data_IF_738234653289
#
_entry.id   IF_738234653289
#
_cell.length_a   1.000
_cell.length_b   1.000
_cell.length_c   1.000
_cell.angle_alpha   90.00
_cell.angle_beta   90.00
_cell.angle_gamma   90.00
#
_symmetry.space_group_name_H-M   'P 1'
#
loop_
_entity.id
_entity.type
_entity.pdbx_description
1 polymer ?
#
# COMPACT_ATOMS: atom_id res chain seq x y z
N UNK A 1 -105.44 30.11 -40.62
CA UNK A 1 -104.49 29.28 -40.37
C UNK A 1 -103.24 30.36 -39.89
N UNK A 2 -103.44 30.47 -39.24
CA UNK A 2 -103.77 29.93 -37.35
C UNK A 2 -102.55 28.95 -37.44
N UNK A 3 -102.05 28.56 -36.04
CA UNK A 3 -101.21 27.65 -35.06
C UNK A 3 -100.11 26.98 -36.16
N UNK A 4 -98.97 26.36 -35.17
CA UNK A 4 -98.56 26.59 -33.74
C UNK A 4 -97.53 26.96 -33.72
N UNK A 5 -96.41 26.29 -32.33
CA UNK A 5 -96.78 26.25 -30.95
C UNK A 5 -96.33 26.83 -29.86
N UNK A 6 -96.90 26.19 -28.78
CA UNK A 6 -95.91 26.12 -27.79
C UNK A 6 -95.43 24.70 -26.64
N UNK A 7 -94.45 24.75 -25.94
CA UNK A 7 -94.03 24.88 -24.65
C UNK A 7 -93.17 25.42 -24.32
N UNK A 8 -92.98 25.79 -23.21
CA UNK A 8 -91.07 25.88 -22.71
C UNK A 8 -91.27 24.97 -21.42
N UNK A 9 -90.16 26.05 -20.44
CA UNK A 9 -89.82 24.98 -18.86
C UNK A 9 -88.86 25.99 -18.22
N UNK A 10 -89.32 26.44 -16.79
CA UNK A 10 -88.82 27.28 -16.22
C UNK A 10 -87.92 26.78 -15.19
N UNK A 11 -86.64 27.42 -14.95
CA UNK A 11 -85.57 26.38 -13.64
C UNK A 11 -84.73 27.69 -13.73
N UNK A 12 -85.16 28.89 -12.99
CA UNK A 12 -84.80 29.19 -11.35
C UNK A 12 -83.04 28.63 -11.13
N UNK A 13 -82.41 30.59 -11.33
CA UNK A 13 -81.39 30.93 -10.39
C UNK A 13 -80.69 29.85 -9.02
N UNK A 14 -79.30 29.50 -9.86
CA UNK A 14 -78.40 29.06 -9.05
C UNK A 14 -77.47 29.58 -8.65
N UNK A 15 -77.02 30.87 -7.25
CA UNK A 15 -76.26 31.66 -6.70
C UNK A 15 -75.06 30.39 -6.65
N UNK A 16 -73.85 29.63 -7.39
CA UNK A 16 -72.95 29.94 -6.66
C UNK A 16 -72.35 31.48 -6.56
N UNK A 17 -71.47 31.32 -5.61
CA UNK A 17 -70.46 32.22 -4.73
C UNK A 17 -69.24 31.59 -5.54
N UNK A 18 -68.57 32.17 -6.30
CA UNK A 18 -67.25 32.14 -7.14
C UNK A 18 -66.35 32.73 -6.10
N UNK A 19 -66.02 31.83 -4.71
CA UNK A 19 -64.78 32.36 -3.98
C UNK A 19 -63.67 31.76 -5.07
N UNK A 20 -63.04 32.94 -4.88
CA UNK A 20 -62.05 32.80 -5.83
C UNK A 20 -60.71 32.49 -4.59
N UNK A 21 -60.43 31.53 -4.92
CA UNK A 21 -58.98 30.69 -4.13
C UNK A 21 -58.22 31.51 -4.88
N UNK A 22 -57.60 32.60 -3.96
CA UNK A 22 -56.47 33.60 -4.47
C UNK A 22 -55.45 32.29 -3.85
N UNK A 23 -54.73 31.51 -5.30
CA UNK A 23 -53.53 31.11 -5.08
C UNK A 23 -52.71 31.32 -4.37
N UNK A 24 -52.17 30.76 -3.17
CA UNK A 24 -50.92 31.86 -2.57
C UNK A 24 -49.45 30.87 -3.34
N UNK A 25 -48.94 32.06 -4.16
CA UNK A 25 -48.23 31.88 -4.89
C UNK A 25 -46.63 30.86 -4.12
N UNK A 26 -46.94 29.95 -3.72
CA UNK A 26 -45.70 29.10 -3.29
C UNK A 26 -44.04 29.65 -3.81
N UNK A 27 -43.35 30.02 -2.60
CA UNK A 27 -42.11 30.83 -3.00
C UNK A 27 -41.01 29.81 -3.43
N UNK A 28 -40.70 28.84 -2.99
CA UNK A 28 -39.90 27.77 -3.55
C UNK A 28 -41.19 26.90 -4.09
N UNK A 29 -40.45 25.96 -4.97
CA UNK A 29 -40.93 24.85 -5.77
C UNK A 29 -41.34 23.42 -4.65
N UNK A 30 -42.65 22.95 -5.15
CA UNK A 30 -43.29 21.81 -3.62
C UNK A 30 -42.18 20.90 -3.59
N UNK A 31 -41.59 20.04 -4.51
CA UNK A 31 -40.61 19.17 -4.24
C UNK A 31 -39.52 20.07 -3.49
N UNK A 32 -38.87 21.11 -3.65
CA UNK A 32 -37.92 21.70 -2.44
C UNK A 32 -38.48 21.66 -1.25
N UNK A 33 -39.51 22.60 -1.31
CA UNK A 33 -40.57 21.92 -0.21
C UNK A 33 -40.16 21.47 0.81
N UNK A 34 -41.04 20.15 -0.02
CA UNK A 34 -40.48 18.84 0.63
C UNK A 34 -39.37 18.30 1.34
N UNK A 35 -38.12 18.05 0.27
CA UNK A 35 -37.38 17.70 0.36
C UNK A 35 -36.26 18.55 1.79
N UNK A 36 -36.37 20.44 1.65
CA UNK A 36 -36.01 21.24 2.71
C UNK A 36 -36.77 20.87 3.89
N UNK A 37 -38.07 20.31 4.12
CA UNK A 37 -39.23 20.01 5.05
C UNK A 37 -38.36 18.98 5.95
N UNK A 38 -38.31 17.95 5.29
CA UNK A 38 -37.54 16.54 5.51
C UNK A 38 -36.06 16.90 6.19
N UNK A 39 -35.74 17.46 5.38
CA UNK A 39 -34.14 17.80 5.75
C UNK A 39 -33.77 18.12 6.64
N UNK A 40 -34.49 19.54 7.50
CA UNK A 40 -34.48 20.34 8.52
C UNK A 40 -34.92 19.44 9.79
N UNK A 41 -35.65 18.61 9.54
CA UNK A 41 -36.07 17.85 10.54
C UNK A 41 -34.78 16.98 11.23
N UNK A 42 -33.80 16.84 10.57
CA UNK A 42 -32.33 16.33 10.92
C UNK A 42 -31.61 16.86 11.39
N UNK A 43 -32.01 18.03 12.07
CA UNK A 43 -31.46 19.06 12.45
C UNK A 43 -31.64 19.18 14.08
N UNK A 44 -32.93 18.63 14.18
CA UNK A 44 -33.70 18.21 15.86
C UNK A 44 -33.96 19.83 16.21
N UNK A 45 -34.09 20.87 15.52
CA UNK A 45 -34.07 22.29 15.94
C UNK A 45 -34.66 23.23 15.37
N UNK A 46 -35.58 24.50 16.21
CA UNK A 46 -36.38 25.35 15.35
C UNK A 46 -35.11 25.83 13.77
N UNK A 47 -36.06 26.37 13.35
CA UNK A 47 -35.43 27.12 11.78
C UNK A 47 -35.00 28.24 11.66
N UNK A 48 -35.34 29.17 12.98
CA UNK A 48 -34.94 30.20 13.60
C UNK A 48 -33.44 30.36 14.43
N UNK A 49 -33.03 28.85 15.43
CA UNK A 49 -31.86 28.51 15.82
C UNK A 49 -30.64 28.25 14.62
N UNK A 50 -31.33 26.86 13.57
CA UNK A 50 -30.32 27.10 12.50
C UNK A 50 -29.85 27.61 11.57
N UNK A 51 -30.83 28.91 11.06
CA UNK A 51 -30.74 30.67 10.45
C UNK A 51 -29.38 31.39 11.75
N UNK A 52 -29.63 31.39 13.10
CA UNK A 52 -28.83 32.32 13.68
C UNK A 52 -27.65 31.34 14.53
N UNK A 53 -27.55 30.15 14.01
CA UNK A 53 -26.25 29.19 14.21
C UNK A 53 -25.22 29.59 12.77
N UNK A 54 -25.82 29.20 11.94
CA UNK A 54 -25.48 29.72 10.43
C UNK A 54 -25.10 31.00 10.37
N UNK A 55 -25.30 32.36 10.77
CA UNK A 55 -25.06 33.49 11.08
C UNK A 55 -24.06 33.66 12.02
N UNK A 56 -23.91 33.06 13.42
CA UNK A 56 -23.19 32.69 14.33
C UNK A 56 -22.08 31.95 13.84
N UNK A 57 -22.12 31.08 12.79
CA UNK A 57 -20.75 30.19 12.81
C UNK A 57 -20.79 28.90 13.38
N UNK A 58 -21.29 28.23 14.26
CA UNK A 58 -21.42 27.23 14.85
C UNK A 58 -22.19 25.99 13.98
N UNK A 59 -21.54 25.85 13.47
CA UNK A 59 -21.58 24.87 12.20
C UNK A 59 -21.18 23.45 13.24
N UNK A 60 -20.26 23.39 14.14
CA UNK A 60 -19.82 22.14 14.81
C UNK A 60 -21.14 20.97 15.41
N UNK A 61 -22.23 21.50 15.45
CA UNK A 61 -23.15 20.82 16.00
C UNK A 61 -24.08 20.21 14.93
N UNK A 62 -23.73 20.30 14.12
CA UNK A 62 -24.36 19.59 12.62
C UNK A 62 -23.62 18.61 12.01
N UNK A 63 -22.28 18.60 11.44
CA UNK A 63 -20.78 18.13 10.89
C UNK A 63 -20.88 18.22 9.57
N UNK A 64 -20.40 18.20 8.73
CA UNK A 64 -20.00 18.87 7.32
C UNK A 64 -20.81 18.13 6.75
N UNK A 65 -20.88 16.99 6.77
CA UNK A 65 -22.33 16.26 5.80
C UNK A 65 -23.44 16.80 5.82
N UNK A 66 -23.85 17.07 6.98
CA UNK A 66 -25.27 17.77 7.00
C UNK A 66 -25.26 19.60 6.46
N UNK A 67 -23.97 20.14 6.69
CA UNK A 67 -24.03 21.61 6.14
C UNK A 67 -23.60 21.37 4.52
N UNK A 68 -22.93 20.46 3.96
CA UNK A 68 -22.81 19.75 2.67
C UNK A 68 -24.13 19.55 2.06
N UNK A 69 -24.66 18.64 2.57
CA UNK A 69 -26.23 18.31 2.04
C UNK A 69 -27.30 19.95 2.47
N UNK A 70 -27.36 20.98 2.95
CA UNK A 70 -27.69 21.71 3.41
C UNK A 70 -27.37 22.90 2.28
N UNK A 71 -26.17 23.11 1.90
CA UNK A 71 -25.65 23.86 0.60
C UNK A 71 -26.44 23.66 -0.74
N UNK A 72 -26.15 21.83 -1.08
CA UNK A 72 -27.03 21.76 -2.04
C UNK A 72 -28.37 21.72 -2.39
N UNK A 73 -29.20 22.42 -1.30
CA UNK A 73 -30.52 22.89 -1.20
C UNK A 73 -31.06 24.01 -0.90
N UNK A 74 -29.84 25.36 -1.06
CA UNK A 74 -29.95 26.30 -0.93
C UNK A 74 -31.04 26.83 -1.85
N UNK A 75 -31.84 28.20 -1.76
CA UNK A 75 -32.61 28.73 -3.16
C UNK A 75 -31.81 29.03 -4.29
N UNK A 76 -31.90 29.32 -5.19
CA UNK A 76 -31.78 29.45 -6.63
C UNK A 76 -31.87 31.00 -6.36
N UNK A 77 -30.84 31.73 -7.83
CA UNK A 77 -31.18 33.02 -8.06
C UNK A 77 -32.59 34.29 -8.25
N UNK A 78 -33.71 33.15 -8.91
CA UNK A 78 -34.68 33.44 -9.00
C UNK A 78 -35.85 33.38 -7.83
N UNK A 79 -35.54 32.09 -6.73
CA UNK A 79 -36.12 32.16 -5.68
C UNK A 79 -35.70 33.05 -4.74
N UNK A 80 -34.28 33.40 -4.79
CA UNK A 80 -33.70 34.48 -4.01
C UNK A 80 -35.03 36.04 -3.99
N UNK A 81 -34.88 36.08 -5.47
CA UNK A 81 -35.44 37.01 -5.43
C UNK A 81 -36.61 37.13 -5.15
N UNK A 82 -37.70 36.20 -5.09
CA UNK A 82 -38.93 35.74 -4.85
C UNK A 82 -39.31 36.21 -2.80
N UNK A 83 -38.13 35.54 -2.18
CA UNK A 83 -37.61 35.60 -0.97
C UNK A 83 -37.40 36.49 -0.24
N UNK A 84 -37.12 37.43 -1.06
CA UNK A 84 -36.56 38.89 -1.01
C UNK A 84 -37.57 39.81 -0.97
N UNK A 85 -38.47 39.68 -1.60
CA UNK A 85 -39.54 40.48 -2.52
C UNK A 85 -41.06 40.28 -1.67
N UNK A 86 -40.94 39.16 -0.52
CA UNK A 86 -41.94 38.63 0.22
C UNK A 86 -42.33 39.69 1.27
N UNK A 87 -43.60 40.21 1.11
CA UNK A 87 -44.22 41.01 1.81
C UNK A 87 -45.50 40.41 2.95
N UNK A 88 -45.49 39.39 2.44
CA UNK A 88 -46.85 38.46 2.79
C UNK A 88 -46.90 37.86 4.67
N UNK A 89 -48.29 37.61 4.58
CA UNK A 89 -48.19 36.73 5.67
C UNK A 89 -47.25 35.60 6.20
N UNK A 90 -46.23 35.78 6.95
CA UNK A 90 -45.31 34.70 7.04
C UNK A 90 -45.84 33.56 8.29
N UNK A 91 -47.53 33.63 8.71
CA UNK A 91 -47.69 32.66 9.20
C UNK A 91 -48.47 31.23 8.36
N UNK A 92 -48.59 31.68 6.94
CA UNK A 92 -48.99 30.72 6.31
C UNK A 92 -47.77 29.85 5.14
N UNK A 93 -46.97 30.49 5.57
CA UNK A 93 -46.01 29.51 4.80
C UNK A 93 -45.43 28.55 5.67
N UNK A 94 -44.89 27.49 4.77
CA UNK A 94 -44.41 26.11 5.26
C UNK A 94 -43.01 26.35 6.29
N UNK A 95 -42.77 25.55 6.74
CA UNK A 95 -41.56 25.35 7.89
C UNK A 95 -40.54 25.66 6.91
N UNK A 96 -40.40 24.66 5.94
CA UNK A 96 -39.04 25.41 5.04
C UNK A 96 -38.82 26.86 3.91
N UNK A 97 -40.13 27.15 3.69
CA UNK A 97 -40.25 29.12 3.21
C UNK A 97 -39.19 29.50 4.08
N UNK A 98 -40.00 29.31 5.80
CA UNK A 98 -39.98 30.20 6.69
C UNK A 98 -38.22 30.42 7.08
N UNK A 99 -37.79 28.71 6.52
CA UNK A 99 -36.44 28.63 7.01
C UNK A 99 -35.97 29.58 5.66
N UNK A 100 -36.10 29.21 4.94
CA UNK A 100 -35.38 29.94 3.46
C UNK A 100 -35.91 31.02 3.35
N UNK A 101 -36.52 31.51 3.38
CA UNK A 101 -36.83 33.64 4.05
C UNK A 101 -35.80 34.28 5.21
N UNK A 102 -35.77 33.17 5.76
CA UNK A 102 -34.68 33.63 7.23
C UNK A 102 -33.25 33.48 6.67
N UNK A 103 -32.81 32.59 5.60
CA UNK A 103 -31.76 32.57 5.59
C UNK A 103 -31.25 33.48 4.55
N UNK A 104 -31.78 34.03 3.41
CA UNK A 104 -31.20 34.93 2.55
C UNK A 104 -31.07 35.99 3.33
N UNK A 105 -31.92 36.39 4.61
CA UNK A 105 -31.98 37.89 5.22
C UNK A 105 -30.41 37.84 6.34
N UNK A 106 -29.40 36.66 6.03
CA UNK A 106 -28.17 36.45 6.24
C UNK A 106 -27.13 36.71 5.56
N UNK A 107 -26.46 37.83 5.47
CA UNK A 107 -25.54 38.30 4.70
C UNK A 107 -24.66 36.83 3.82
N UNK A 108 -24.32 37.32 2.65
CA UNK A 108 -23.62 35.92 2.37
C UNK A 108 -23.88 34.59 3.04
N UNK A 109 -24.82 34.13 3.58
CA UNK A 109 -25.22 32.93 4.06
C UNK A 109 -24.81 31.80 3.25
N UNK A 110 -24.67 31.42 1.99
CA UNK A 110 -24.22 30.64 1.05
C UNK A 110 -22.41 30.33 1.42
N UNK A 111 -21.81 31.74 1.07
CA UNK A 111 -20.51 31.66 1.58
C UNK A 111 -20.26 30.93 2.99
N UNK A 112 -20.68 31.22 3.63
CA UNK A 112 -20.84 31.18 5.50
C UNK A 112 -20.84 29.86 5.63
N UNK A 113 -22.18 28.95 4.72
CA UNK A 113 -22.13 27.62 4.62
C UNK A 113 -20.66 27.23 4.02
N UNK A 114 -20.56 27.18 3.03
CA UNK A 114 -19.43 26.93 2.68
C UNK A 114 -18.09 27.07 3.36
N UNK A 115 -17.75 28.03 4.20
CA UNK A 115 -16.54 28.20 4.96
C UNK A 115 -16.81 27.52 5.90
N UNK A 116 -18.31 26.94 6.05
CA UNK A 116 -18.17 26.16 7.49
C UNK A 116 -18.19 24.68 7.11
N UNK A 117 -18.63 24.15 6.19
CA UNK A 117 -17.96 22.67 5.84
C UNK A 117 -16.33 22.75 5.42
N UNK A 118 -15.64 23.89 5.32
CA UNK A 118 -14.26 24.04 4.86
C UNK A 118 -13.90 23.81 6.47
N UNK A 119 -14.68 24.42 7.10
CA UNK A 119 -14.28 24.51 8.85
C UNK A 119 -13.94 23.58 9.66
N UNK A 120 -14.72 22.39 9.40
CA UNK A 120 -15.23 21.15 9.92
C UNK A 120 -14.13 19.97 8.87
N UNK A 121 -14.30 19.83 7.13
CA UNK A 121 -13.54 19.16 6.66
C UNK A 121 -12.07 19.10 6.42
N UNK A 122 -11.31 20.37 6.90
CA UNK A 122 -9.81 20.71 6.23
C UNK A 122 -8.72 20.06 7.08
N UNK A 123 -9.07 19.53 8.54
CA UNK A 123 -7.95 19.00 9.32
C UNK A 123 -7.95 17.65 9.58
N UNK A 124 -9.36 16.85 9.18
CA UNK A 124 -9.02 15.51 8.96
C UNK A 124 -8.22 15.26 7.42
N UNK A 125 -8.82 16.25 6.87
CA UNK A 125 -8.11 15.80 5.27
C UNK A 125 -6.58 16.64 5.11
N UNK A 126 -6.03 17.24 5.90
CA UNK A 126 -4.94 17.49 6.19
C UNK A 126 -4.04 16.76 6.91
N UNK A 127 -5.12 15.90 8.16
CA UNK A 127 -4.23 14.71 8.97
C UNK A 127 -4.06 13.24 7.90
N UNK A 128 -4.62 12.90 7.46
CA UNK A 128 -4.71 12.20 6.24
C UNK A 128 -3.79 12.14 5.21
N UNK A 129 -3.76 13.39 4.32
CA UNK A 129 -2.22 13.47 3.69
C UNK A 129 -1.26 13.57 4.07
N UNK A 130 -0.97 14.10 5.28
CA UNK A 130 0.20 14.14 6.62
C UNK A 130 0.25 12.43 6.81
N UNK A 131 -0.53 11.52 7.23
CA UNK A 131 -0.36 10.11 7.72
C UNK A 131 0.74 9.77 5.31
N UNK A 132 -0.88 9.62 4.83
CA UNK A 132 -0.16 9.49 3.73
C UNK A 132 1.47 9.86 3.39
N UNK A 133 1.82 10.90 3.16
CA UNK A 133 3.04 11.81 3.36
C UNK A 133 3.99 10.77 4.08
N UNK A 134 3.83 10.62 5.19
CA UNK A 134 4.62 10.11 5.92
C UNK A 134 4.99 9.03 5.57
N UNK A 135 4.30 7.70 5.18
CA UNK A 135 4.30 6.30 4.86
C UNK A 135 4.88 6.35 4.02
N UNK A 136 4.69 7.18 2.57
CA UNK A 136 5.58 7.10 1.68
C UNK A 136 6.99 7.58 2.11
N UNK A 137 6.92 8.87 2.79
CA UNK A 137 8.58 9.25 3.28
C UNK A 137 9.71 8.05 4.04
N UNK A 138 8.95 7.23 4.84
CA UNK A 138 9.22 6.07 5.76
C UNK A 138 9.61 4.98 5.18
N UNK A 139 8.82 4.80 3.86
CA UNK A 139 8.81 3.77 3.30
C UNK A 139 10.27 3.94 1.99
N UNK A 140 10.60 5.61 1.45
CA UNK A 140 11.67 5.79 1.09
C UNK A 140 12.94 5.82 2.03
N UNK A 141 13.29 5.61 3.24
CA UNK A 141 14.45 5.86 3.70
C UNK A 141 14.17 4.91 4.60
N UNK A 142 13.56 3.40 4.74
CA UNK A 142 13.56 1.99 5.48
C UNK A 142 14.58 1.56 4.35
N UNK A 143 13.96 1.52 2.71
CA UNK A 143 14.95 1.19 1.47
C UNK A 143 16.06 1.74 1.51
N UNK A 144 16.58 3.17 1.48
CA UNK A 144 17.68 3.71 2.04
C UNK A 144 18.68 3.57 2.89
N UNK A 145 17.89 2.62 4.47
CA UNK A 145 18.48 2.18 5.14
C UNK A 145 18.46 1.37 5.68
N UNK A 146 18.09 0.05 4.31
CA UNK A 146 17.97 -1.43 4.69
C UNK A 146 19.44 -2.17 4.11
N UNK A 147 20.00 -1.91 5.00
CA UNK A 147 21.66 -3.21 4.77
C UNK A 147 21.49 -4.49 4.23
N UNK A 148 20.65 -4.90 4.99
CA UNK A 148 20.52 -6.33 5.03
C UNK A 148 19.45 -6.83 3.38
N UNK A 149 18.94 -5.67 3.13
CA UNK A 149 18.72 -6.09 1.63
C UNK A 149 19.93 -5.60 0.53
N UNK A 150 20.35 -4.66 1.24
CA UNK A 150 21.76 -3.42 0.21
C UNK A 150 22.43 -4.99 -0.39
N UNK A 151 22.99 -6.08 0.72
CA UNK A 151 23.91 -6.90 0.83
C UNK A 151 22.70 -8.35 0.00
N UNK A 152 21.98 -7.96 -0.09
CA UNK A 152 21.14 -9.23 -0.69
C UNK A 152 21.00 -9.05 -2.11
N UNK A 153 20.76 -7.78 -2.46
CA UNK A 153 20.83 -7.29 -3.48
C UNK A 153 22.56 -7.70 -4.26
N UNK A 154 23.23 -6.89 -3.15
CA UNK A 154 24.87 -7.66 -3.45
C UNK A 154 25.13 -8.94 -4.12
N UNK A 155 24.39 -10.26 -3.49
CA UNK A 155 24.17 -11.38 -3.67
C UNK A 155 23.71 -11.74 -4.90
N UNK A 156 22.64 -10.92 -5.25
CA UNK A 156 22.25 -11.37 -6.46
C UNK A 156 22.87 -10.85 -7.36
N UNK A 157 23.10 -9.82 -7.49
CA UNK A 157 24.04 -8.93 -8.66
C UNK A 157 25.64 -10.35 -8.77
N UNK A 158 25.83 -10.51 -7.77
CA UNK A 158 26.89 -11.43 -7.94
C UNK A 158 26.97 -12.80 -8.43
N UNK A 159 25.68 -13.11 -8.16
CA UNK A 159 25.11 -14.71 -8.68
C UNK A 159 24.62 -14.58 -10.60
N UNK A 160 24.00 -13.11 -10.56
CA UNK A 160 23.83 -13.26 -11.76
C UNK A 160 24.69 -13.27 -12.85
N UNK A 161 26.09 -12.10 -12.61
CA UNK A 161 27.71 -12.14 -12.88
C UNK A 161 27.97 -13.47 -13.56
N UNK A 162 28.12 -14.61 -12.29
CA UNK A 162 28.65 -15.64 -12.53
C UNK A 162 27.79 -16.08 -13.26
N UNK A 163 26.24 -16.04 -13.18
CA UNK A 163 25.66 -17.55 -14.33
C UNK A 163 25.85 -17.07 -15.33
N UNK A 164 25.94 -15.30 -15.94
CA UNK A 164 26.41 -15.17 -17.12
C UNK A 164 27.48 -15.40 -17.37
N UNK A 165 28.74 -15.47 -17.12
CA UNK A 165 29.71 -15.75 -17.33
C UNK A 165 30.24 -16.13 -19.09
N UNK A 166 30.77 -14.68 -19.79
CA UNK A 166 31.02 -14.97 -21.16
C UNK A 166 29.92 -14.61 -21.78
N UNK A 167 29.06 -14.19 -21.31
CA UNK A 167 27.95 -13.29 -22.06
C UNK A 167 27.99 -12.29 -21.66
N UNK A 168 26.96 -11.14 -22.88
CA UNK A 168 26.73 -9.70 -22.21
C UNK A 168 26.80 -9.05 -21.11
N UNK A 169 25.59 -10.07 -20.43
CA UNK A 169 25.25 -9.66 -18.96
C UNK A 169 26.42 -10.09 -18.00
N UNK A 170 27.53 -10.76 -17.96
CA UNK A 170 28.55 -11.74 -17.09
C UNK A 170 29.56 -10.48 -16.57
N UNK A 171 29.03 -9.13 -16.62
CA UNK A 171 30.16 -8.50 -15.70
C UNK A 171 29.27 -6.75 -15.76
N UNK A 172 27.91 -6.90 -15.58
CA UNK A 172 27.10 -5.78 -15.18
C UNK A 172 27.50 -4.95 -14.00
N UNK A 173 26.95 -4.08 -13.80
CA UNK A 173 27.09 -2.99 -12.97
C UNK A 173 26.26 -3.25 -11.84
N UNK A 174 24.75 -3.35 -12.55
CA UNK A 174 23.37 -3.01 -11.85
C UNK A 174 22.53 -4.19 -12.86
N UNK A 175 21.27 -4.09 -12.08
CA UNK A 175 19.99 -4.57 -12.60
C UNK A 175 18.69 -3.81 -12.37
N UNK A 176 17.95 -3.32 -12.98
CA UNK A 176 16.40 -2.89 -12.62
C UNK A 176 15.75 -3.98 -11.69
N UNK A 177 15.56 -2.69 -10.72
CA UNK A 177 14.68 -3.45 -9.24
C UNK A 177 13.58 -4.10 -9.39
N UNK A 178 13.05 -4.22 -11.06
CA UNK A 178 11.89 -5.07 -11.24
C UNK A 178 12.13 -6.32 -11.14
N UNK A 179 13.69 -6.57 -11.73
CA UNK A 179 14.13 -8.13 -11.64
C UNK A 179 14.07 -9.15 -10.64
N UNK A 180 14.07 -8.07 -9.51
CA UNK A 180 14.03 -9.20 -8.39
C UNK A 180 12.82 -10.30 -7.91
N UNK A 181 11.52 -9.82 -8.70
CA UNK A 181 10.40 -10.32 -9.01
C UNK A 181 10.77 -11.29 -9.83
N UNK A 182 11.52 -11.95 -11.12
CA UNK A 182 11.94 -12.55 -12.14
C UNK A 182 13.48 -13.62 -11.23
N UNK A 183 13.16 -13.69 -10.09
CA UNK A 183 14.14 -14.51 -9.55
C UNK A 183 13.46 -16.08 -9.19
N UNK A 184 12.18 -15.83 -9.48
CA UNK A 184 11.53 -17.18 -9.28
C UNK A 184 11.01 -17.93 -10.33
N UNK A 185 11.31 -17.24 -11.69
CA UNK A 185 10.90 -18.02 -12.95
C UNK A 185 12.17 -18.99 -13.36
N UNK A 186 13.47 -18.58 -12.89
CA UNK A 186 14.68 -19.45 -13.44
C UNK A 186 14.61 -20.85 -12.49
N UNK A 187 14.14 -21.93 -13.21
CA UNK A 187 14.02 -23.14 -12.61
C UNK A 187 15.38 -24.27 -12.25
N UNK A 188 15.82 -24.21 -11.09
CA UNK A 188 16.80 -25.33 -11.22
C UNK A 188 17.07 -26.67 -11.67
N UNK A 189 17.97 -27.16 -11.48
CA UNK A 189 17.73 -28.95 -12.04
C UNK A 189 17.29 -30.13 -10.18
N UNK A 190 16.84 -29.17 -9.19
CA UNK A 190 16.35 -29.71 -8.69
C UNK A 190 14.44 -29.31 -8.73
N UNK A 191 13.41 -30.50 -8.83
CA UNK A 191 12.22 -30.45 -8.81
C UNK A 191 12.14 -29.79 -7.32
N UNK A 192 11.02 -28.44 -7.76
CA UNK A 192 10.54 -27.56 -6.97
C UNK A 192 11.88 -26.50 -6.25
N UNK A 193 12.76 -26.12 -6.78
CA UNK A 193 14.19 -25.29 -6.88
C UNK A 193 13.63 -24.39 -7.94
N UNK A 194 14.25 -23.08 -7.59
CA UNK A 194 14.55 -22.12 -8.21
C UNK A 194 15.69 -20.95 -7.99
N UNK A 195 16.09 -19.81 -8.68
CA UNK A 195 17.08 -19.08 -8.43
C UNK A 195 16.84 -18.00 -7.18
N UNK A 196 15.44 -17.86 -7.18
CA UNK A 196 15.18 -17.21 -5.19
C UNK A 196 15.38 -18.34 -3.91
N UNK A 197 14.62 -19.56 -4.20
CA UNK A 197 14.83 -20.11 -3.44
C UNK A 197 16.52 -20.44 -3.06
N UNK A 198 17.41 -21.14 -4.07
CA UNK A 198 18.83 -20.74 -4.55
C UNK A 198 19.61 -19.45 -3.41
N UNK A 199 19.06 -17.93 -3.48
CA UNK A 199 19.13 -16.67 -3.12
C UNK A 199 18.63 -16.88 -1.51
N UNK A 200 17.28 -17.48 -1.25
CA UNK A 200 17.32 -18.00 0.01
C UNK A 200 18.02 -18.94 1.22
N UNK A 201 18.53 -19.60 0.45
CA UNK A 201 19.73 -20.62 1.05
C UNK A 201 21.15 -20.00 0.76
N UNK A 202 21.56 -19.27 0.31
CA UNK A 202 23.28 -18.92 0.05
C UNK A 202 22.75 -17.53 1.07
N UNK A 203 21.80 -16.68 1.23
CA UNK A 203 21.82 -15.61 1.98
C UNK A 203 21.97 -16.02 3.72
N UNK A 204 20.93 -17.16 3.99
CA UNK A 204 21.04 -17.63 4.92
C UNK A 204 22.63 -18.68 5.38
N UNK A 205 23.00 -18.96 4.67
CA UNK A 205 24.09 -19.62 4.47
C UNK A 205 25.24 -18.33 4.52
N UNK A 206 25.45 -17.91 4.59
CA UNK A 206 26.10 -16.30 3.89
C UNK A 206 26.09 -15.56 5.51
N UNK A 207 24.96 -15.30 6.01
CA UNK A 207 24.55 -14.26 7.13
C UNK A 207 23.51 -14.63 7.49
N UNK A 208 22.73 -15.48 8.24
CA UNK A 208 21.50 -15.69 8.71
C UNK A 208 20.68 -14.45 9.07
N UNK A 209 21.57 -13.20 9.50
CA UNK A 209 20.77 -11.92 9.75
C UNK A 209 19.88 -11.07 8.47
N UNK A 210 20.29 -11.57 7.35
CA UNK A 210 19.79 -10.87 6.14
C UNK A 210 18.10 -11.59 5.65
N UNK A 211 17.82 -12.56 6.73
CA UNK A 211 16.27 -13.38 6.46
C UNK A 211 15.90 -12.19 7.28
N UNK A 212 15.89 -11.29 7.86
CA UNK A 212 15.05 -10.38 8.82
C UNK A 212 14.86 -8.75 8.23
N UNK A 213 15.82 -8.91 6.59
CA UNK A 213 15.26 -7.55 5.72
C UNK A 213 13.70 -6.95 5.91
N UNK A 214 13.03 -7.81 5.50
CA UNK A 214 11.17 -7.60 5.11
C UNK A 214 11.15 -7.22 6.67
N UNK A 215 11.61 -6.95 7.91
CA UNK A 215 10.77 -6.78 9.41
C UNK A 215 11.15 -5.30 9.08
N UNK A 216 12.17 -4.66 8.53
CA UNK A 216 12.52 -3.38 8.32
C UNK A 216 12.03 -2.53 7.42
N UNK A 217 11.18 -2.90 6.27
CA UNK A 217 10.62 -2.82 5.69
C UNK A 217 8.99 -2.54 5.52
N UNK A 218 8.86 -2.14 6.65
CA UNK A 218 6.85 -2.26 7.42
C UNK A 218 6.05 -1.27 6.42
N UNK A 219 6.25 0.12 6.01
CA UNK A 219 5.94 1.12 4.96
C UNK A 219 6.33 0.10 3.82
N UNK A 220 6.41 -0.65 3.32
CA UNK A 220 6.59 -0.58 1.23
C UNK A 220 4.94 -1.36 1.47
N UNK A 221 4.14 -2.07 2.42
CA UNK A 221 2.63 -2.43 1.76
C UNK A 221 1.61 -1.84 1.75
N UNK A 222 1.85 -0.65 2.87
CA UNK A 222 0.48 0.50 2.71
C UNK A 222 1.39 1.48 1.81
N UNK A 223 2.47 1.76 1.33
CA UNK A 223 2.76 2.91 0.60
C UNK A 223 2.58 2.39 -0.88
N UNK A 224 2.60 1.47 -1.42
CA UNK A 224 2.30 0.84 -2.44
C UNK A 224 0.96 0.13 -2.62
N UNK A 225 0.13 1.22 -2.42
CA UNK A 225 -1.76 1.15 -2.11
C UNK A 225 -1.78 2.76 -2.34
N UNK A 226 -1.14 3.83 -2.18
CA UNK A 226 -0.88 5.43 -2.35
C UNK A 226 -0.78 5.60 -3.88
N UNK A 227 -1.77 6.26 -3.82
CA UNK A 227 -1.83 7.34 -5.20
C UNK A 227 -0.99 8.39 -4.93
N UNK A 228 0.53 8.98 -5.39
CA UNK A 228 1.30 9.73 -5.34
C UNK A 228 0.79 11.30 -5.86
N UNK A 229 -0.15 10.78 -6.45
CA UNK A 229 -0.59 12.23 -7.97
C UNK A 229 -1.89 12.42 -6.91
N UNK A 230 -2.81 11.53 -6.72
CA UNK A 230 -4.16 11.97 -5.84
C UNK A 230 -3.87 12.99 -4.35
N UNK A 231 -2.60 12.58 -3.88
CA UNK A 231 -1.74 13.08 -2.61
C UNK A 231 -1.45 14.52 -2.78
N UNK A 232 -1.26 14.62 -3.93
CA UNK A 232 -0.72 16.17 -4.79
C UNK A 232 -1.96 16.84 -4.90
N UNK A 233 -2.55 16.39 -5.42
CA UNK A 233 -3.65 17.40 -5.93
C UNK A 233 -5.08 17.42 -4.68
N UNK A 234 -4.88 16.80 -4.11
CA UNK A 234 -5.66 16.85 -2.85
C UNK A 234 -5.30 17.99 -1.80
N UNK A 235 -3.97 17.82 -1.85
CA UNK A 235 -3.39 19.23 -0.84
C UNK A 235 -3.26 20.32 -1.62
N UNK A 236 -2.85 20.59 -2.87
CA UNK A 236 -3.17 21.46 -3.73
C UNK A 236 -4.67 22.15 -4.04
N UNK A 237 -5.68 21.39 -3.79
CA UNK A 237 -7.33 21.75 -4.25
C UNK A 237 -7.68 22.22 -2.74
N UNK A 238 -6.95 21.81 -1.54
CA UNK A 238 -6.86 21.97 -0.34
C UNK A 238 -6.39 23.96 0.42
N UNK A 239 -5.07 23.95 -0.29
CA UNK A 239 -4.53 25.54 -0.44
C UNK A 239 -5.57 26.17 -1.37
N UNK A 240 -6.00 25.59 -2.43
CA UNK A 240 -7.06 26.80 -3.47
C UNK A 240 -7.94 26.94 -2.32
N UNK A 241 -8.65 26.29 -1.68
CA UNK A 241 -9.65 26.47 -0.96
C UNK A 241 -9.31 27.31 0.44
N UNK A 242 -8.44 27.25 0.92
CA UNK A 242 -8.00 28.02 2.28
C UNK A 242 -7.54 29.50 1.55
N UNK A 243 -7.13 30.16 0.52
CA UNK A 243 -6.58 30.70 -0.04
C UNK A 243 -7.98 31.87 -0.49
N UNK A 244 -8.95 30.87 -1.20
CA UNK A 244 -10.19 31.94 -1.31
C UNK A 244 -10.98 32.00 -0.30
N UNK A 245 -10.88 31.46 0.82
CA UNK A 245 -11.47 31.64 1.97
C UNK A 245 -10.86 32.42 2.90
N UNK A 246 -9.05 32.79 2.98
CA UNK A 246 -8.75 33.83 3.02
C UNK A 246 -9.50 35.19 2.12
N UNK A 247 -9.05 35.11 0.86
CA UNK A 247 -9.87 36.78 0.18
C UNK A 247 -11.33 37.01 0.86
N UNK A 248 -12.48 36.39 0.71
CA UNK A 248 -13.40 36.40 1.34
C UNK A 248 -13.45 37.00 2.37
N UNK A 249 -12.42 37.46 3.67
CA UNK A 249 -12.22 38.08 4.85
C UNK A 249 -12.48 39.83 4.69
N UNK A 250 -11.98 40.09 3.90
CA UNK A 250 -11.46 41.40 3.60
C UNK A 250 -12.83 42.02 2.62
N UNK A 251 -13.63 41.14 2.13
CA UNK A 251 -15.01 41.54 1.02
C UNK A 251 -16.37 41.29 1.86
N UNK A 252 -16.63 40.56 3.02
CA UNK A 252 -17.82 39.96 3.61
C UNK A 252 -17.60 40.06 4.98
N UNK A 253 -16.78 40.35 5.99
CA UNK A 253 -16.39 40.45 7.44
C UNK A 253 -17.18 39.25 8.35
N UNK A 254 -16.01 38.24 7.32
CA UNK A 254 -16.39 37.28 7.93
C UNK A 254 -14.67 37.19 9.33
N UNK A 255 -13.74 37.82 9.54
CA UNK A 255 -12.90 38.04 10.17
C UNK A 255 -12.72 37.55 11.55
N UNK A 256 -13.83 37.94 12.61
CA UNK A 256 -13.99 37.37 13.79
C UNK A 256 -15.10 36.41 13.71
N UNK A 257 -15.10 35.59 12.89
CA UNK A 257 -15.62 34.12 12.74
C UNK A 257 -14.69 33.32 11.78
N UNK A 258 -13.86 33.43 11.08
CA UNK A 258 -13.47 32.82 10.21
C UNK A 258 -11.66 32.91 10.26
N UNK A 259 -11.37 33.94 10.83
CA UNK A 259 -9.73 34.14 10.61
C UNK A 259 -8.80 33.72 11.75
N UNK A 260 -9.55 33.34 12.81
CA UNK A 260 -8.51 32.34 14.07
C UNK A 260 -8.64 31.30 13.45
N UNK A 261 -9.44 30.66 12.94
CA UNK A 261 -9.50 29.21 12.06
C UNK A 261 -8.31 28.84 11.01
N UNK A 262 -8.67 30.15 9.60
CA UNK A 262 -7.66 30.36 8.79
C UNK A 262 -6.43 30.70 8.99
N UNK A 263 -5.97 31.19 10.07
CA UNK A 263 -4.56 31.36 10.50
C UNK A 263 -4.19 29.95 11.06
N UNK A 264 -4.89 29.25 11.78
CA UNK A 264 -4.54 27.77 12.04
C UNK A 264 -3.94 26.71 10.58
N UNK A 265 -5.42 26.80 9.93
CA UNK A 265 -5.38 26.41 8.66
C UNK A 265 -3.84 26.51 7.66
N UNK A 266 -3.64 27.58 7.61
CA UNK A 266 -2.34 28.23 6.81
C UNK A 266 -0.76 27.64 7.41
N UNK A 267 -1.13 27.69 8.86
CA UNK A 267 -0.09 26.74 9.22
C UNK A 267 0.19 25.23 9.42
N UNK A 268 -0.84 24.61 9.14
CA UNK A 268 -1.13 23.31 9.00
C UNK A 268 -0.86 22.70 7.75
N UNK A 269 -1.39 23.51 6.97
CA UNK A 269 -1.15 22.99 5.51
C UNK A 269 0.15 23.88 5.33
N UNK A 270 1.13 24.86 5.66
CA UNK A 270 2.34 25.04 5.66
C UNK A 270 3.21 23.57 5.79
N UNK A 271 2.76 23.24 7.08
CA UNK A 271 3.67 21.87 7.69
C UNK A 271 3.35 21.21 6.73
N UNK A 272 1.96 20.98 6.31
CA UNK A 272 1.98 19.11 5.14
C UNK A 272 2.79 19.61 4.08
N UNK A 273 3.07 20.64 3.40
CA UNK A 273 3.79 21.72 2.09
C UNK A 273 4.69 21.05 2.83
N UNK A 274 5.66 21.39 3.63
CA UNK A 274 7.02 20.57 4.34
C UNK A 274 7.17 19.69 4.56
N UNK A 275 6.68 18.74 4.78
CA UNK A 275 6.63 16.93 4.44
C UNK A 275 6.53 16.69 3.07
N UNK A 276 5.77 17.30 2.28
CA UNK A 276 5.54 16.69 0.52
C UNK A 276 6.85 17.10 0.52
N UNK A 277 7.81 18.27 0.68
CA UNK A 277 9.24 18.79 0.05
C UNK A 277 10.01 17.49 0.24
N UNK A 278 9.76 16.90 1.76
CA UNK A 278 10.39 16.05 2.08
C UNK A 278 10.42 14.70 1.52
N UNK A 279 9.38 14.19 1.26
CA UNK A 279 8.42 13.17 0.62
C UNK A 279 9.78 12.73 -0.83
N UNK A 280 9.12 14.70 -1.62
CA UNK A 280 10.12 14.43 -2.85
C UNK A 280 11.89 14.36 -3.03
N UNK A 281 12.43 14.79 -1.98
CA UNK A 281 13.91 14.84 -1.54
C UNK A 281 13.89 13.40 -1.76
N UNK A 282 13.22 12.33 -0.02
CA UNK A 282 13.32 11.13 0.05
C UNK A 282 13.28 10.23 -1.29
N UNK A 283 12.16 10.39 -2.48
CA UNK A 283 11.81 9.84 -3.29
C UNK A 283 13.12 9.91 -4.51
N UNK A 284 13.70 11.17 -4.45
CA UNK A 284 14.82 11.44 -5.29
C UNK A 284 16.07 10.72 -5.01
N UNK A 285 16.36 10.61 -3.79
CA UNK A 285 17.88 10.05 -3.23
C UNK A 285 17.12 8.45 -3.41
N UNK A 286 15.87 8.12 -3.12
CA UNK A 286 15.69 6.53 -2.93
C UNK A 286 16.28 6.36 -5.36
N UNK A 287 15.59 7.18 -6.10
CA UNK A 287 15.89 6.82 -7.89
C UNK A 287 17.89 6.91 -7.97
N UNK A 288 17.90 7.86 -7.16
CA UNK A 288 19.65 7.99 -7.54
C UNK A 288 20.36 6.51 -6.80
N UNK A 289 19.88 6.26 -5.56
CA UNK A 289 20.26 5.27 -5.06
C UNK A 289 20.15 4.16 -5.94
N UNK A 290 18.86 3.87 -6.60
CA UNK A 290 18.69 2.56 -7.58
C UNK A 290 19.00 3.18 -9.05
N UNK A 291 19.41 4.10 -9.07
CA UNK A 291 19.89 4.23 -10.46
C UNK A 291 18.56 4.14 -11.40
N UNK A 292 17.17 4.16 -11.30
CA UNK A 292 16.89 4.67 -12.03
C UNK A 292 15.95 5.54 -12.47
N UNK A 293 15.54 6.30 -13.40
CA UNK A 293 14.85 7.23 -14.43
C UNK A 293 13.89 8.14 -13.23
N UNK A 294 14.74 9.06 -13.10
CA UNK A 294 13.93 10.12 -12.03
C UNK A 294 12.57 10.56 -12.75
N UNK A 295 12.58 10.65 -14.67
CA UNK A 295 11.01 11.28 -15.05
C UNK A 295 10.15 9.82 -15.00
N UNK A 296 10.48 8.83 -15.11
CA UNK A 296 9.72 7.17 -15.29
C UNK A 296 9.69 6.63 -13.49
N UNK A 297 10.26 7.20 -12.46
CA UNK A 297 10.33 6.73 -10.81
C UNK A 297 8.97 6.86 -10.29
N UNK A 298 8.54 5.80 -9.92
CA UNK A 298 7.19 5.74 -9.12
C UNK A 298 7.21 4.90 -7.43
N UNK A 299 7.55 5.56 -6.72
CA UNK A 299 7.76 5.83 -5.02
C UNK A 299 6.81 4.26 -4.97
N UNK A 300 5.51 4.52 -5.44
CA UNK A 300 4.71 3.58 -5.02
C UNK A 300 4.76 1.70 -5.59
N UNK A 301 4.78 2.42 -6.61
CA UNK A 301 5.46 0.96 -7.49
C UNK A 301 6.47 0.23 -7.27
N UNK A 302 7.58 0.65 -6.97
CA UNK A 302 8.93 0.38 -5.96
C UNK A 302 8.62 -0.06 -4.94
N UNK A 303 7.80 0.46 -4.20
CA UNK A 303 7.47 -0.24 -2.66
C UNK A 303 6.45 -1.48 -2.63
N UNK A 304 5.40 -1.52 -4.58
CA UNK A 304 5.27 -2.69 -4.55
C UNK A 304 6.49 -3.99 -4.50
N UNK A 305 7.23 -3.57 -6.06
CA UNK A 305 8.31 -3.98 -6.15
C UNK A 305 9.03 -4.82 -4.74
N UNK A 306 9.56 -4.01 -3.48
CA UNK A 306 10.18 -4.63 -2.64
C UNK A 306 9.31 -5.36 -1.81
N UNK A 307 7.94 -5.30 -1.63
CA UNK A 307 7.26 -6.07 -0.65
C UNK A 307 6.64 -7.29 -1.25
N UNK A 308 6.69 -7.40 -2.98
CA UNK A 308 6.42 -8.16 -3.04
C UNK A 308 7.74 -9.58 -3.25
N UNK A 309 8.77 -8.36 -3.67
CA UNK A 309 10.16 -9.75 -3.50
C UNK A 309 10.54 -10.06 -1.87
N UNK A 310 10.22 -9.40 -1.10
CA UNK A 310 10.02 -9.81 0.23
C UNK A 310 9.40 -10.90 0.66
N UNK A 311 8.10 -10.70 0.66
CA UNK A 311 6.71 -11.57 0.68
C UNK A 311 7.87 -13.58 0.10
N UNK A 312 7.69 -13.08 -1.24
CA UNK A 312 8.12 -14.42 -2.15
C UNK A 312 9.58 -14.68 -1.56
N UNK A 313 10.46 -14.12 -1.45
CA UNK A 313 11.84 -14.43 -0.25
C UNK A 313 11.50 -14.95 0.75
N UNK A 314 10.47 -14.82 1.68
CA UNK A 314 10.35 -15.86 2.77
C UNK A 314 9.60 -16.16 2.88
N UNK A 315 8.83 -16.70 1.79
CA UNK A 315 8.16 -18.00 1.34
C UNK A 315 9.21 -18.92 0.91
N UNK A 316 10.23 -18.79 -0.08
CA UNK A 316 11.33 -19.47 -0.25
C UNK A 316 12.18 -20.24 1.05
N UNK A 317 12.37 -19.34 1.96
CA UNK A 317 13.11 -19.64 2.93
C UNK A 317 12.23 -21.14 3.80
N UNK A 318 10.72 -20.76 4.02
CA UNK A 318 10.32 -21.89 5.06
C UNK A 318 10.03 -22.80 3.92
N UNK A 319 9.61 -23.05 2.52
CA UNK A 319 10.10 -23.84 1.18
C UNK A 319 11.15 -24.92 1.59
N UNK A 320 12.08 -23.78 1.33
CA UNK A 320 13.87 -24.53 1.55
C UNK A 320 13.50 -25.52 3.45
N UNK A 321 13.23 -24.68 3.75
CA UNK A 321 13.18 -25.70 5.59
C UNK A 321 12.39 -26.39 5.12
N UNK A 322 11.31 -26.86 4.82
CA UNK A 322 10.17 -27.65 4.96
C UNK A 322 10.73 -28.83 4.06
N UNK A 323 11.58 -28.27 3.05
CA UNK A 323 12.45 -29.55 2.11
C UNK A 323 13.69 -29.84 2.53
N UNK A 324 14.39 -29.49 3.59
CA UNK A 324 15.04 -30.02 4.61
C UNK A 324 14.66 -31.05 5.54
N UNK A 325 13.70 -30.74 5.92
CA UNK A 325 12.93 -31.15 7.33
C UNK A 325 12.51 -32.71 6.37
N UNK A 326 11.84 -32.19 5.46
CA UNK A 326 11.53 -33.74 4.74
C UNK A 326 12.62 -34.42 4.71
N UNK A 327 13.92 -34.38 4.02
CA UNK A 327 14.83 -35.28 3.85
C UNK A 327 15.55 -35.81 4.73
N UNK A 328 15.39 -34.91 6.03
CA UNK A 328 15.98 -35.34 6.93
C UNK A 328 14.83 -36.89 7.57
N UNK A 329 13.88 -36.22 7.54
CA UNK A 329 12.87 -37.08 8.44
C UNK A 329 12.35 -38.74 7.56
N UNK A 330 12.57 -38.28 6.12
CA UNK A 330 13.43 -39.80 5.15
C UNK A 330 14.43 -40.28 5.29
N UNK A 331 15.49 -39.76 5.68
CA UNK A 331 16.43 -40.74 5.87
C UNK A 331 16.69 -41.49 7.76
N UNK A 332 15.79 -40.57 8.22
CA UNK A 332 15.74 -41.16 9.66
C UNK A 332 14.75 -42.57 9.48
N UNK A 333 13.94 -42.42 8.75
CA UNK A 333 12.60 -43.34 8.26
C UNK A 333 13.65 -44.79 7.76
N UNK A 334 14.28 -44.00 6.99
CA UNK A 334 15.43 -45.45 5.74
C UNK A 334 16.41 -45.95 7.19
N UNK A 335 17.06 -45.27 7.60
CA UNK A 335 17.80 -45.72 9.44
C UNK A 335 17.05 -46.56 9.58
N UNK A 336 15.83 -46.50 10.31
CA UNK A 336 14.82 -47.13 11.37
C UNK A 336 14.86 -48.09 10.69
N UNK A 337 14.44 -48.40 9.29
CA UNK A 337 13.74 -49.52 8.56
C UNK A 337 15.12 -50.38 8.42
N UNK A 338 15.73 -50.18 8.08
CA UNK A 338 17.80 -51.12 8.04
C UNK A 338 17.76 -51.25 9.09
N UNK A 339 17.61 -50.50 10.67
CA UNK A 339 17.59 -51.36 11.91
C UNK A 339 17.05 -52.56 12.00
N UNK A 340 15.14 -52.22 11.78
CA UNK A 340 14.40 -52.92 12.05
C UNK A 340 14.72 -54.30 11.71
N UNK A 341 15.19 -54.15 9.93
CA UNK A 341 15.61 -55.37 9.12
C UNK A 341 17.20 -56.12 9.97
N UNK A 342 18.34 -55.40 10.57
CA UNK A 342 19.19 -55.85 10.90
C UNK A 342 18.84 -57.03 12.50
N UNK A 343 18.27 -56.29 12.86
CA UNK A 343 17.19 -56.88 14.11
C UNK A 343 16.76 -58.21 13.81
N UNK A 344 15.86 -58.29 12.58
CA UNK A 344 15.21 -59.52 12.47
C UNK A 344 16.62 -60.74 11.69
N UNK A 345 16.94 -60.10 10.90
CA UNK A 345 18.06 -61.06 10.86
C UNK A 345 18.64 -62.04 11.55
N UNK A 346 19.20 -61.29 12.29
CA UNK A 346 20.34 -61.50 14.03
C UNK A 346 19.07 -62.59 14.42
N UNK A 347 17.75 -61.85 14.54
CA UNK A 347 16.62 -62.80 14.95
C UNK A 347 17.00 -64.08 14.62
N UNK A 348 16.46 -64.18 13.41
CA UNK A 348 16.44 -65.68 12.41
C UNK A 348 17.32 -66.45 12.41
N UNK A 349 19.18 -65.95 12.55
CA UNK A 349 20.07 -66.82 12.81
C UNK A 349 19.72 -67.10 13.93
N UNK A 350 19.45 -66.88 15.34
CA UNK A 350 18.98 -67.10 16.39
C UNK A 350 18.36 -68.69 16.29
N UNK A 351 17.58 -69.54 15.24
CA UNK A 351 16.50 -70.52 15.64
C UNK A 351 17.61 -71.59 15.18
N UNK A 352 18.40 -72.05 15.33
CA UNK A 352 19.00 -73.01 15.19
C UNK A 352 19.49 -74.20 16.58
N UNK A 353 18.59 -75.06 16.84
CA UNK A 353 18.98 -75.92 18.02
C UNK A 353 19.93 -76.66 17.82
N UNK A 354 20.60 -76.95 19.33
CA UNK A 354 22.11 -77.35 19.20
C UNK A 354 21.51 -79.22 19.20
N UNK A 355 21.70 -80.07 18.47
CA UNK A 355 21.18 -81.52 18.41
C UNK A 355 21.42 -82.07 17.43
N UNK A 356 22.97 -82.60 16.97
CA UNK A 356 23.37 -84.09 17.22
C UNK A 356 24.69 -84.03 16.49
N UNK A 357 25.81 -85.04 16.96
CA UNK A 357 26.97 -85.38 16.91
C UNK A 357 27.32 -85.80 15.70
N UNK A 358 28.90 -85.06 15.50
CA UNK A 358 29.84 -86.15 15.37
C UNK A 358 31.23 -85.32 15.16
N UNK A 359 32.17 -86.60 15.46
CA UNK A 359 33.66 -85.26 15.68
C UNK A 359 34.06 -84.71 14.93
N UNK A 360 35.06 -84.16 15.26
CA UNK A 360 36.17 -82.85 14.62
C UNK A 360 36.69 -82.30 15.24
N UNK A 361 37.83 -83.05 16.07
CA UNK A 361 39.16 -82.65 16.76
C UNK A 361 39.81 -81.19 16.27
N UNK A 362 39.96 -80.15 16.59
CA UNK A 362 41.00 -79.36 16.98
C UNK A 362 41.08 -78.32 17.48
N UNK A 363 42.17 -77.81 18.34
CA UNK A 363 42.35 -76.99 19.36
C UNK A 363 42.47 -75.52 19.26
N UNK A 364 41.92 -74.56 20.43
CA UNK A 364 42.46 -73.79 20.68
C UNK A 364 43.37 -73.44 21.96
N UNK A 365 43.73 -72.58 21.83
CA UNK A 365 43.23 -71.09 21.90
C UNK A 365 44.24 -69.83 21.88
N UNK A 366 44.36 -68.70 21.76
CA UNK A 366 44.97 -67.77 22.50
C UNK A 366 45.81 -66.56 21.24
N UNK A 367 45.38 -65.38 21.08
CA UNK A 367 45.52 -64.48 21.01
C UNK A 367 46.76 -64.10 21.34
N UNK A 368 48.02 -63.32 20.52
CA UNK A 368 49.02 -61.93 20.85
C UNK A 368 50.12 -62.06 19.48
N UNK A 369 49.73 -61.01 19.56
CA UNK A 369 51.31 -59.70 18.83
C UNK A 369 52.02 -60.18 17.57
N UNK A 370 53.15 -59.56 16.85
CA UNK A 370 53.54 -57.96 17.44
C UNK A 370 53.99 -57.09 15.77
N UNK A 371 53.87 -55.97 15.70
CA UNK A 371 54.34 -54.40 15.40
C UNK A 371 55.49 -54.73 14.03
N UNK A 372 55.56 -53.50 13.22
CA UNK A 372 56.56 -52.70 12.72
C UNK A 372 56.62 -53.25 11.26
N UNK A 373 56.62 -52.14 10.04
CA UNK A 373 57.22 -51.30 9.96
C UNK A 373 56.88 -50.82 7.96
N UNK A 374 56.97 -49.97 7.12
CA UNK A 374 57.37 -48.38 7.38
C UNK A 374 57.18 -47.72 5.70
N UNK A 375 57.33 -46.51 5.83
CA UNK A 375 56.98 -45.59 5.16
C UNK A 375 57.12 -45.13 4.16
N UNK A 376 57.07 -44.31 2.50
CA UNK A 376 57.54 -43.35 1.50
C UNK A 376 56.46 -43.75 0.36
N UNK A 377 56.77 -42.91 -0.27
CA UNK A 377 56.76 -41.10 -0.61
C UNK A 377 55.98 -40.12 -1.43
N UNK A 378 55.56 -39.40 -0.97
CA UNK A 378 54.41 -38.31 -1.83
C UNK A 378 55.56 -37.44 -3.05
N UNK A 379 55.82 -37.20 -4.46
CA UNK A 379 56.46 -36.34 -4.72
C UNK A 379 55.52 -34.56 -4.49
N UNK A 380 56.26 -33.68 -4.72
CA UNK A 380 55.00 -32.05 -4.23
C UNK A 380 55.56 -31.57 -5.74
N UNK A 381 54.34 -30.17 -5.72
CA UNK A 381 54.28 -30.00 -7.13
C UNK A 381 54.54 -28.17 -6.73
N UNK A 382 55.84 -27.40 -6.65
CA UNK A 382 56.10 -26.38 -7.02
C UNK A 382 55.39 -25.43 -7.80
N UNK A 383 54.38 -24.50 -7.43
CA UNK A 383 53.88 -23.16 -8.09
C UNK A 383 55.50 -22.26 -8.00
N UNK A 384 55.34 -21.48 -8.82
CA UNK A 384 56.47 -20.10 -8.65
C UNK A 384 55.36 -18.56 -8.67
N UNK A 385 55.38 -17.59 -7.59
CA UNK A 385 55.61 -16.41 -7.44
C UNK A 385 56.66 -15.70 -8.51
N UNK A 386 56.27 -14.71 -9.50
CA UNK A 386 56.76 -13.78 -9.41
C UNK A 386 56.39 -12.18 -8.77
N UNK A 387 57.46 -11.29 -7.95
CA UNK A 387 57.09 -9.70 -7.50
C UNK A 387 57.18 -8.58 -8.63
N UNK A 388 56.14 -8.03 -8.28
CA UNK A 388 56.24 -6.20 -9.04
C UNK A 388 55.14 -5.95 -8.55
N UNK A 389 55.53 -4.80 -7.80
CA UNK A 389 55.11 -2.82 -7.41
C UNK A 389 54.06 -2.43 -8.08
N UNK A 390 52.90 -2.09 -6.98
CA UNK A 390 51.75 -0.87 -7.20
C UNK A 390 52.11 0.08 -7.17
N UNK A 391 51.27 1.09 -8.36
CA UNK A 391 50.28 1.93 -7.13
C UNK A 391 49.16 2.15 -7.97
N UNK A 392 48.32 3.08 -7.85
CA UNK A 392 48.05 3.15 -6.40
C UNK A 392 46.43 2.56 -6.24
N UNK A 393 45.43 3.13 -5.22
CA UNK A 393 43.72 2.41 -5.24
C UNK A 393 42.80 3.59 -6.25
N UNK A 394 41.71 3.04 -6.54
CA UNK A 394 40.49 3.76 -4.78
C UNK A 394 39.62 2.33 -4.36
N UNK A 395 39.71 1.71 -2.97
CA UNK A 395 39.07 1.66 -2.54
C UNK A 395 37.60 0.46 -2.37
N UNK A 396 38.09 -0.60 -3.05
CA UNK A 396 37.23 -1.79 -3.67
C UNK A 396 38.46 -2.96 -3.04
N UNK A 397 38.39 -3.23 -2.16
CA UNK A 397 39.23 -4.33 -1.50
C UNK A 397 38.96 -5.40 -0.58
N UNK A 398 38.36 -6.43 -1.57
CA UNK A 398 38.66 -7.86 -1.18
C UNK A 398 37.78 -8.41 -0.49
N UNK A 399 36.01 -9.22 -1.00
CA UNK A 399 35.92 -10.63 -0.15
C UNK A 399 35.69 -11.29 -1.41
N UNK A 400 36.60 -12.40 -1.48
CA UNK A 400 37.18 -13.20 -2.19
C UNK A 400 36.18 -14.70 -1.85
N UNK A 401 35.04 -14.59 -2.11
CA UNK A 401 34.47 -15.73 -1.79
C UNK A 401 34.36 -16.81 -2.80
N UNK A 402 35.09 -17.40 -3.07
CA UNK A 402 35.24 -18.37 -4.35
C UNK A 402 34.04 -19.61 -4.48
N UNK A 403 32.90 -18.95 -5.20
CA UNK A 403 31.63 -19.86 -5.38
C UNK A 403 31.70 -21.44 -5.81
N UNK A 404 31.18 -22.21 -4.72
CA UNK A 404 31.17 -24.01 -4.99
C UNK A 404 31.11 -23.99 -6.39
N UNK A 405 31.96 -25.41 -6.73
CA UNK A 405 31.63 -25.65 -8.47
C UNK A 405 29.87 -26.18 -8.67
N UNK A 406 29.44 -26.38 -7.35
CA UNK A 406 27.82 -26.66 -7.18
C UNK A 406 26.96 -25.92 -7.61
N UNK A 407 27.59 -24.57 -8.22
CA UNK A 407 26.73 -23.16 -8.82
C UNK A 407 26.18 -23.86 -10.31
N UNK A 408 27.45 -23.96 -11.39
CA UNK A 408 27.04 -24.45 -12.47
C UNK A 408 26.27 -26.04 -12.41
N UNK A 409 26.01 -26.79 -11.14
CA UNK A 409 25.43 -28.15 -11.10
C UNK A 409 24.16 -28.02 -10.64
N UNK A 410 23.91 -27.15 -10.01
CA UNK A 410 21.97 -26.92 -9.35
C UNK A 410 21.81 -26.16 -9.84
N UNK A 411 21.84 -25.31 -11.74
CA UNK A 411 20.87 -24.40 -12.25
C UNK A 411 21.03 -24.93 -13.69
N UNK A 412 20.20 -24.57 -14.38
CA UNK A 412 20.16 -25.35 -15.81
C UNK A 412 20.29 -24.44 -16.87
N UNK A 413 22.13 -24.67 -17.56
CA UNK A 413 22.75 -24.02 -18.55
C UNK A 413 22.19 -23.60 -19.17
N UNK A 414 20.96 -23.63 -20.22
CA UNK A 414 20.35 -23.26 -21.26
C UNK A 414 19.53 -21.99 -21.56
N UNK A 415 18.62 -21.98 -20.02
CA UNK A 415 17.26 -21.09 -20.14
C UNK A 415 17.98 -19.84 -19.81
N UNK A 416 18.69 -19.20 -18.99
CA UNK A 416 19.08 -18.14 -18.45
C UNK A 416 19.53 -17.02 -19.79
N UNK A 417 20.18 -17.52 -20.68
CA UNK A 417 20.96 -16.28 -21.57
C UNK A 417 19.77 -15.41 -22.18
N UNK A 418 18.45 -15.53 -22.63
CA UNK A 418 17.52 -15.22 -22.63
C UNK A 418 17.20 -14.20 -21.36
N UNK A 419 16.66 -14.77 -20.60
CA UNK A 419 15.78 -14.09 -19.16
C UNK A 419 17.00 -13.04 -18.51
N UNK A 420 18.21 -13.55 -18.48
CA UNK A 420 18.99 -12.08 -17.81
C UNK A 420 19.54 -11.28 -18.60
N UNK A 421 20.30 -11.57 -20.06
CA UNK A 421 20.30 -10.95 -21.13
C UNK A 421 19.11 -9.44 -21.00
N UNK A 422 18.35 -9.68 -21.18
CA UNK A 422 17.11 -8.74 -20.87
C UNK A 422 17.24 -7.71 -19.77
N UNK A 423 18.35 -7.81 -18.95
CA UNK A 423 17.88 -7.52 -17.25
C UNK A 423 19.32 -6.28 -16.87
N UNK A 424 20.62 -6.58 -17.55
CA UNK A 424 21.76 -6.47 -17.04
C UNK A 424 22.42 -4.76 -17.71
N UNK A 425 22.86 -3.79 -17.38
CA UNK A 425 23.73 -3.07 -18.27
C UNK A 425 25.24 -2.72 -17.14
#
# INVERSE_FOLDING_TARGET
MLHDEQPGSLASLGWRHQVAEVSLASLLDAKKILNLGIFLKQFKRPVQDIVADIRNGAGVLYGPEKLLELFKMLPDVKEVEKLEAFQGDRSRLSEAEVFALLLVQVPSYSRRLELLVLKLQLFPQLGALQSAIQILTEAALELLGCEELHDLIRLVLKTGNYMNEGGYAGSAFGFHVSSLLRLADTKGNQPGMDLLHFMALEAERKDPTLLHFPRKLQHMAPASRIDDQEVAAELESLEQHVLRAQGDLEGLGLEAQMGPFLHVAEVELRAVKAAQQGLHQAAAMLSDFLCEDPEAFSLPECCGIFHAFGERFLAAVEENRAREAAVHREQQRRQQEQAKQKRRSIATCSFRDPGTSREGVHQGPSIEQILLLGPGAVPPLRLRLPCGTAPPEPRVAWALLAFPPALKNQLLPQAFGQVVGELCW
#
